data_IF_414979728758
#
_entry.id   IF_414979728758
#
_cell.length_a   1.000
_cell.length_b   1.000
_cell.length_c   1.000
_cell.angle_alpha   90.00
_cell.angle_beta   90.00
_cell.angle_gamma   90.00
#
_symmetry.space_group_name_H-M   'P 1'
#
loop_
_entity.id
_entity.type
_entity.pdbx_description
1 polymer ?
#
# COMPACT_ATOMS: atom_id res chain seq x y z
N UNK A 1 24.83 -18.44 -22.35
CA UNK A 1 24.09 -18.45 -20.83
C UNK A 1 24.72 -17.29 -20.06
N UNK A 2 23.75 -16.19 -20.15
CA UNK A 2 23.88 -15.08 -19.78
C UNK A 2 22.58 -14.75 -18.26
N UNK A 3 22.88 -15.53 -16.65
CA UNK A 3 22.35 -15.72 -15.77
C UNK A 3 22.58 -13.96 -15.25
N UNK A 4 21.46 -13.29 -16.02
CA UNK A 4 21.42 -12.27 -15.44
C UNK A 4 20.96 -11.97 -13.80
N UNK A 5 22.07 -11.56 -12.95
CA UNK A 5 21.45 -11.85 -11.78
C UNK A 5 20.32 -10.70 -11.55
N UNK A 6 19.24 -10.83 -11.28
CA UNK A 6 18.10 -9.79 -10.83
C UNK A 6 18.34 -9.57 -9.87
N UNK A 7 19.18 -8.35 -9.83
CA UNK A 7 19.37 -7.51 -8.39
C UNK A 7 17.90 -7.20 -7.64
N UNK A 8 17.45 -7.29 -6.98
CA UNK A 8 16.38 -7.69 -6.29
C UNK A 8 15.69 -6.24 -6.00
N UNK A 9 14.40 -5.87 -6.31
CA UNK A 9 14.56 -3.82 -6.95
C UNK A 9 13.93 -4.03 -5.28
N UNK A 10 15.36 -2.70 -4.76
CA UNK A 10 15.17 -2.10 -4.18
C UNK A 10 13.35 -2.07 -3.38
N UNK A 11 13.28 -2.41 -2.21
CA UNK A 11 11.68 -2.19 -1.72
C UNK A 11 11.20 -1.07 -0.54
N UNK A 12 10.78 -0.85 -0.02
CA UNK A 12 10.05 0.37 0.69
C UNK A 12 8.84 -1.12 1.62
N UNK A 13 9.19 -1.30 2.67
CA UNK A 13 8.28 -1.97 3.49
C UNK A 13 8.05 -1.57 4.96
N UNK A 14 6.83 -2.15 5.61
CA UNK A 14 6.14 -1.29 6.96
C UNK A 14 5.09 -1.99 7.24
N UNK A 15 4.65 -0.85 8.05
CA UNK A 15 3.44 -1.57 8.91
C UNK A 15 2.66 -0.15 8.53
N UNK A 16 1.40 -0.46 8.00
CA UNK A 16 0.76 0.62 7.92
C UNK A 16 -0.58 0.89 9.12
N UNK A 17 -0.69 1.61 10.31
CA UNK A 17 -1.76 1.67 11.14
C UNK A 17 -2.61 2.44 10.51
N UNK A 18 -4.26 2.15 10.41
CA UNK A 18 -5.30 2.64 10.20
C UNK A 18 -5.90 2.94 11.69
N UNK A 19 -5.44 3.93 12.72
CA UNK A 19 -6.68 3.98 14.31
C UNK A 19 -7.75 3.50 14.15
N UNK A 20 -8.66 2.74 14.71
CA UNK A 20 -9.81 2.26 14.86
C UNK A 20 -10.16 2.82 15.53
N UNK A 21 -10.27 4.36 16.10
CA UNK A 21 -10.72 5.20 16.71
C UNK A 21 -10.62 6.93 15.87
N UNK A 22 -10.22 6.60 14.76
CA UNK A 22 -10.51 7.81 13.65
C UNK A 22 -11.84 7.88 13.55
N UNK A 23 -12.49 9.31 13.48
CA UNK A 23 -13.93 9.87 13.35
C UNK A 23 -14.25 9.50 11.95
N UNK A 24 -13.23 9.20 10.92
CA UNK A 24 -13.76 8.88 9.69
C UNK A 24 -14.06 7.35 9.42
N UNK A 25 -14.12 6.69 10.09
CA UNK A 25 -14.86 5.31 10.39
C UNK A 25 -16.28 5.63 11.22
N UNK A 26 -16.46 6.07 11.81
CA UNK A 26 -18.15 6.75 12.01
C UNK A 26 -19.34 6.92 10.47
N UNK A 27 -18.27 7.35 9.81
CA UNK A 27 -19.46 7.77 8.03
C UNK A 27 -18.77 7.03 7.34
N UNK A 28 -18.01 5.95 7.17
CA UNK A 28 -17.25 5.14 6.09
C UNK A 28 -16.94 3.71 6.76
N UNK A 29 -17.84 2.68 7.31
CA UNK A 29 -19.20 2.93 7.11
C UNK A 29 -19.62 2.93 8.75
N UNK A 30 -20.80 3.54 8.95
CA UNK A 30 -21.80 3.07 10.38
C UNK A 30 -21.84 1.83 10.82
N UNK A 31 -21.03 0.97 12.09
CA UNK A 31 -21.19 -0.03 11.94
C UNK A 31 -20.49 -1.12 11.38
N UNK A 32 -19.95 -1.28 10.66
CA UNK A 32 -18.82 -1.53 9.60
C UNK A 32 -17.90 -0.92 9.36
N UNK A 33 -16.69 -0.37 10.11
CA UNK A 33 -15.88 0.54 9.44
C UNK A 33 -15.03 -0.25 8.30
N UNK A 34 -14.80 0.98 7.84
CA UNK A 34 -13.54 0.36 6.07
C UNK A 34 -12.50 1.32 6.34
N UNK A 35 -11.39 1.38 5.92
CA UNK A 35 -10.44 2.41 5.11
C UNK A 35 -10.56 2.35 4.49
N UNK A 36 -10.74 3.89 3.60
CA UNK A 36 -10.88 4.53 2.21
C UNK A 36 -10.17 4.43 1.30
N UNK A 37 -10.20 3.89 0.40
CA UNK A 37 -9.33 3.67 -0.59
C UNK A 37 -8.05 4.81 -1.05
N UNK A 38 -8.87 6.03 -1.19
CA UNK A 38 -7.91 7.41 -0.84
C UNK A 38 -7.26 7.35 0.19
N UNK A 39 -7.42 6.96 1.20
CA UNK A 39 -6.50 7.09 2.89
C UNK A 39 -5.33 5.64 1.87
N UNK A 40 -5.73 4.38 1.95
CA UNK A 40 -4.70 3.57 1.68
C UNK A 40 -3.66 4.07 0.60
N UNK A 41 -4.21 4.36 -0.51
CA UNK A 41 -3.65 5.12 -1.50
C UNK A 41 -2.45 6.30 -0.89
N UNK A 42 -3.22 7.35 -0.18
CA UNK A 42 -2.44 8.18 0.48
C UNK A 42 -1.13 7.86 1.37
N UNK A 43 -1.40 6.56 2.11
CA UNK A 43 -0.74 5.71 3.20
C UNK A 43 0.53 5.56 1.98
N UNK A 44 0.39 4.96 1.12
CA UNK A 44 1.76 4.51 0.13
C UNK A 44 2.20 5.78 -0.70
N UNK A 45 1.92 7.02 -0.54
CA UNK A 45 2.66 7.75 -1.17
C UNK A 45 3.13 8.70 -0.24
N UNK A 46 3.00 8.67 0.97
CA UNK A 46 3.32 9.41 2.16
C UNK A 46 4.95 8.25 2.51
N UNK A 47 4.61 6.45 2.21
CA UNK A 47 5.88 5.82 2.58
C UNK A 47 6.90 6.01 1.09
N UNK A 48 6.28 6.50 -0.03
CA UNK A 48 7.26 6.62 -1.13
C UNK A 48 7.96 8.21 -1.08
N UNK A 49 7.61 9.23 -0.45
CA UNK A 49 7.64 10.78 -0.14
C UNK A 49 8.73 10.42 1.75
N UNK A 50 8.53 9.46 2.44
CA UNK A 50 9.35 9.57 3.27
C UNK A 50 11.14 8.51 3.03
N UNK A 51 10.85 7.97 2.27
CA UNK A 51 11.63 7.20 0.93
C UNK A 51 12.90 7.58 -0.01
N UNK A 52 12.35 9.50 0.19
CA UNK A 52 12.93 10.66 -0.79
C UNK A 52 12.46 10.13 -1.64
N UNK A 53 11.46 9.57 -2.39
CA UNK A 53 11.00 10.41 -3.99
C UNK A 53 10.18 11.53 -3.65
N UNK A 54 9.99 12.23 -4.87
CA UNK A 54 8.81 13.62 -4.23
C UNK A 54 7.77 13.18 -5.08
N UNK A 55 6.40 13.58 -4.27
CA UNK A 55 5.32 12.68 -4.54
C UNK A 55 4.40 13.44 -5.71
N UNK A 56 5.14 15.25 -5.86
CA UNK A 56 4.66 15.83 -7.35
C UNK A 56 4.35 15.03 -8.44
N UNK A 57 5.78 14.05 -8.84
CA UNK A 57 6.48 13.62 -10.03
C UNK A 57 5.27 11.96 -10.10
N UNK A 58 4.52 11.78 -9.75
CA UNK A 58 3.64 10.21 -9.37
C UNK A 58 2.39 10.31 -9.80
N UNK A 59 1.86 9.70 -10.98
CA UNK A 59 0.68 8.98 -10.94
C UNK A 59 0.09 7.96 -10.62
N UNK A 60 -0.92 8.22 -10.07
CA UNK A 60 -1.20 7.05 -9.17
C UNK A 60 -2.17 6.24 -10.53
N UNK A 61 -2.16 4.63 -10.80
CA UNK A 61 -2.89 4.02 -11.82
C UNK A 61 -2.58 2.52 -11.17
N UNK A 62 -3.97 2.10 -11.67
CA UNK A 62 -4.37 0.86 -11.67
C UNK A 62 -4.08 0.24 -10.10
N UNK A 63 -4.60 0.49 -8.80
CA UNK A 63 -5.40 0.87 -7.76
C UNK A 63 -6.40 -0.49 -7.88
N UNK A 64 -6.40 -1.83 -6.95
CA UNK A 64 -7.47 -2.36 -6.88
C UNK A 64 -7.79 -2.93 -5.70
N UNK A 65 -8.41 -2.71 -4.95
CA UNK A 65 -9.18 -3.43 -3.72
C UNK A 65 -9.55 -4.34 -3.82
N UNK A 66 -9.03 -5.74 -3.44
CA UNK A 66 -9.73 -7.07 -3.26
C UNK A 66 -10.98 -7.12 -2.57
N UNK A 67 -10.41 -6.55 -1.11
CA UNK A 67 -11.36 -7.31 0.06
C UNK A 67 -10.80 -6.05 0.91
N UNK A 68 -12.20 -5.57 1.74
CA UNK A 68 -12.44 -4.56 2.26
C UNK A 68 -11.41 -4.67 3.71
N UNK A 69 -10.24 -3.56 3.86
CA UNK A 69 -9.75 -3.14 4.65
C UNK A 69 -10.59 -2.72 5.86
N UNK A 70 -10.44 -3.66 7.20
CA UNK A 70 -11.20 -2.84 8.61
C UNK A 70 -9.73 -1.72 9.11
N UNK A 71 -9.82 -0.92 10.08
CA UNK A 71 -9.22 -0.25 11.06
C UNK A 71 -8.12 -1.47 11.17
N UNK A 72 -6.80 -1.10 11.82
CA UNK A 72 -5.71 -1.85 12.24
C UNK A 72 -4.44 -1.53 11.69
N UNK A 73 -3.78 -2.49 11.75
CA UNK A 73 -2.28 -3.23 11.10
C UNK A 73 -2.44 -3.65 9.97
N UNK A 74 -1.27 -3.36 8.90
CA UNK A 74 -1.53 -3.91 7.64
C UNK A 74 0.03 -3.55 7.01
N UNK A 75 0.93 -4.88 6.92
CA UNK A 75 1.61 -5.13 6.42
C UNK A 75 1.86 -4.55 4.71
N UNK A 76 2.93 -3.79 4.43
CA UNK A 76 3.02 -2.85 2.93
C UNK A 76 4.08 -3.35 2.56
N UNK A 77 4.47 -3.63 1.22
CA UNK A 77 5.56 -3.40 0.42
C UNK A 77 4.83 -2.91 -1.22
N UNK A 78 6.35 -1.68 -0.80
CA UNK A 78 6.40 -1.15 -2.38
C UNK A 78 7.88 -1.75 -2.95
N UNK A 79 7.50 -2.64 -4.30
CA UNK A 79 8.79 -2.64 -5.00
C UNK A 79 9.31 -1.49 -6.36
N UNK A 80 10.66 -1.08 -5.94
CA UNK A 80 10.89 -0.17 -7.46
C UNK A 80 11.15 -0.24 -8.20
N UNK A 81 10.87 -0.34 -9.31
CA UNK A 81 11.17 -0.40 -10.16
C UNK A 81 11.87 0.83 -11.31
N UNK A 82 12.88 1.09 -12.41
CA UNK A 82 12.96 2.30 -12.89
C UNK A 82 11.68 3.12 -13.26
N UNK A 83 10.80 2.88 -13.82
CA UNK A 83 9.39 3.70 -14.34
C UNK A 83 8.00 4.09 -13.48
N UNK A 84 8.42 2.60 -12.45
CA UNK A 84 6.68 2.72 -11.58
C UNK A 84 7.21 2.26 -10.37
N UNK A 85 6.09 2.39 -9.20
CA UNK A 85 6.46 1.75 -8.00
C UNK A 85 5.48 0.76 -8.09
N UNK A 86 5.23 -0.29 -7.36
CA UNK A 86 4.52 -1.20 -7.11
C UNK A 86 3.73 -1.86 -5.64
N UNK A 87 3.15 -1.39 -5.45
CA UNK A 87 2.07 -1.12 -4.34
C UNK A 87 1.37 -2.32 -4.03
N UNK A 88 1.93 -3.23 -2.41
CA UNK A 88 0.89 -4.14 -2.46
C UNK A 88 0.72 -3.82 -0.65
N UNK A 89 -0.41 -4.25 -0.31
CA UNK A 89 -1.02 -3.94 1.07
C UNK A 89 -1.18 -5.24 1.25
N UNK A 90 -1.03 -6.27 2.80
CA UNK A 90 -1.29 -7.27 2.98
C UNK A 90 -1.83 -7.96 4.40
N UNK A 91 -2.89 -8.19 4.63
CA UNK A 91 -3.44 -8.66 5.72
C UNK A 91 -2.98 -10.36 6.38
N UNK A 92 -2.40 -10.18 7.57
CA UNK A 92 -1.56 -11.10 8.35
C UNK A 92 -3.05 -12.43 9.03
N UNK A 93 -3.21 -13.57 8.22
CA UNK A 93 -4.36 -14.39 8.87
C UNK A 93 -3.79 -15.72 9.16
N UNK A 94 -3.12 -16.33 9.79
CA UNK A 94 -3.30 -17.56 10.44
C UNK A 94 -1.98 -18.41 9.26
N UNK A 95 -0.45 -17.49 9.69
CA UNK A 95 0.66 -17.75 8.56
C UNK A 95 0.56 -17.72 7.59
N UNK A 96 -0.34 -16.84 6.90
CA UNK A 96 -0.23 -16.59 5.54
C UNK A 96 -0.37 -14.99 4.82
N UNK A 97 0.34 -14.05 3.89
CA UNK A 97 -0.17 -12.55 3.83
C UNK A 97 -1.24 -13.43 2.81
N UNK A 98 -2.66 -12.75 2.92
CA UNK A 98 -3.28 -12.22 1.88
C UNK A 98 -3.40 -11.40 1.51
N UNK A 99 -2.73 -10.57 -0.06
CA UNK A 99 -2.71 -10.11 -0.64
C UNK A 99 -4.47 -9.03 -0.66
N UNK A 100 -4.72 -7.52 0.13
CA UNK A 100 -5.74 -6.92 0.12
C UNK A 100 -5.85 -5.83 -1.05
N UNK A 101 -4.61 -4.81 -1.13
CA UNK A 101 -4.75 -4.10 -2.04
C UNK A 101 -3.65 -4.05 -3.27
N UNK A 102 -3.58 -4.20 -3.97
CA UNK A 102 -2.23 -3.60 -5.00
C UNK A 102 -2.38 -2.44 -6.01
N UNK A 103 -1.51 -1.76 -6.33
CA UNK A 103 -1.80 -0.49 -7.29
C UNK A 103 -0.23 -0.07 -7.76
N UNK A 104 -0.46 0.41 -8.35
CA UNK A 104 1.19 1.13 -9.53
C UNK A 104 0.98 2.46 -8.84
N UNK A 105 2.06 3.09 -9.24
CA UNK A 105 2.57 4.54 -8.71
C UNK A 105 3.66 5.28 -9.91
N UNK A 106 3.10 5.52 -11.34
CA UNK A 106 4.07 5.88 -12.28
C UNK A 106 4.82 6.96 -12.14
N UNK A 107 6.17 7.19 -12.24
CA UNK A 107 7.03 8.43 -12.53
C UNK A 107 6.21 9.27 -13.76
#
# INVERSE_FOLDING_TARGET
MNEYKKEDPCSIEGIFYFDPDDLIYGDHFPGNPVVPGSLIIHSFLKAVEKAGFKSDQYIVENFKFKEFVSPGEYFFNIRIFHDRLKCRLYRNSLNKFKTMVTGIIKR
#
